data_IF_550042710626
#
_entry.id   IF_550042710626
#
_cell.length_a   1.000
_cell.length_b   1.000
_cell.length_c   1.000
_cell.angle_alpha   90.00
_cell.angle_beta   90.00
_cell.angle_gamma   90.00
#
_symmetry.space_group_name_H-M   'P 1'
#
loop_
_entity.id
_entity.type
_entity.pdbx_description
1 polymer ?
#
# COMPACT_ATOMS: atom_id res chain seq x y z
N UNK A 1 32.81 9.06 -1.69
CA UNK A 1 33.01 7.68 -2.01
C UNK A 1 32.38 8.18 -3.61
N UNK A 2 32.88 7.56 -4.80
CA UNK A 2 32.11 7.80 -6.10
C UNK A 2 31.09 7.42 -6.26
N UNK A 3 29.69 8.33 -5.54
CA UNK A 3 28.29 7.50 -6.17
C UNK A 3 27.86 6.98 -7.55
N UNK A 4 28.87 7.44 -8.45
CA UNK A 4 28.38 7.30 -9.73
C UNK A 4 28.39 5.77 -10.44
N UNK A 5 29.72 4.88 -9.59
CA UNK A 5 29.23 3.38 -9.83
C UNK A 5 28.22 2.58 -8.75
N UNK A 6 27.83 3.16 -8.01
CA UNK A 6 26.81 2.46 -7.60
C UNK A 6 25.50 2.65 -8.04
N UNK A 7 25.04 3.84 -8.53
CA UNK A 7 23.72 4.04 -9.23
C UNK A 7 23.92 3.93 -11.06
N UNK A 8 25.30 3.23 -11.41
CA UNK A 8 24.83 2.71 -12.80
C UNK A 8 25.11 1.28 -12.48
N UNK A 9 25.37 0.48 -11.12
CA UNK A 9 25.01 -0.68 -10.98
C UNK A 9 23.25 -0.63 -10.66
N UNK A 10 22.40 -0.30 -9.95
CA UNK A 10 21.09 0.03 -9.93
C UNK A 10 20.68 0.34 -10.77
N UNK A 11 20.81 1.25 -11.55
CA UNK A 11 20.22 1.85 -12.44
C UNK A 11 20.98 1.91 -14.10
N UNK A 12 21.03 1.33 -14.70
CA UNK A 12 22.43 1.14 -15.75
C UNK A 12 21.40 2.00 -16.85
N UNK A 13 20.66 1.86 -16.96
CA UNK A 13 19.84 3.12 -17.91
C UNK A 13 19.53 4.57 -17.50
N UNK A 14 20.26 4.76 -16.44
CA UNK A 14 20.53 6.25 -16.14
C UNK A 14 21.90 7.20 -16.76
N UNK A 15 22.91 6.02 -17.46
CA UNK A 15 24.11 6.36 -17.87
C UNK A 15 23.64 6.41 -19.68
N UNK A 16 22.61 5.64 -20.13
CA UNK A 16 22.95 5.55 -20.92
C UNK A 16 21.93 7.12 -21.75
N UNK A 17 22.83 7.47 -23.03
CA UNK A 17 22.73 8.77 -23.96
C UNK A 17 21.43 9.25 -23.43
N UNK A 18 21.60 10.14 -22.91
CA UNK A 18 20.30 11.42 -23.21
C UNK A 18 19.93 11.87 -24.01
N UNK A 19 19.63 10.92 -25.50
CA UNK A 19 19.31 10.97 -27.19
C UNK A 19 18.29 12.46 -26.30
N UNK A 20 18.50 13.63 -26.79
CA UNK A 20 17.87 14.63 -26.82
C UNK A 20 16.03 14.68 -26.71
N UNK A 21 15.53 14.84 -25.51
CA UNK A 21 14.34 14.46 -24.80
C UNK A 21 13.14 14.85 -26.06
N UNK A 22 12.90 13.74 -26.58
CA UNK A 22 11.75 13.93 -27.71
C UNK A 22 10.81 14.02 -26.95
N UNK A 23 9.74 15.52 -26.96
CA UNK A 23 8.36 16.27 -26.41
C UNK A 23 7.79 15.22 -27.10
N UNK A 24 7.83 14.52 -28.34
CA UNK A 24 6.59 13.76 -28.90
C UNK A 24 6.43 12.37 -28.06
N UNK A 25 7.51 11.96 -28.05
CA UNK A 25 7.86 10.29 -27.59
C UNK A 25 7.29 10.51 -25.77
N UNK A 26 7.76 11.59 -25.60
CA UNK A 26 7.27 11.77 -24.06
C UNK A 26 5.44 11.83 -23.86
N UNK A 27 5.03 12.74 -24.57
CA UNK A 27 3.72 12.97 -25.00
C UNK A 27 2.99 11.48 -25.54
N UNK A 28 3.38 10.78 -26.33
CA UNK A 28 3.01 9.48 -26.33
C UNK A 28 2.83 8.26 -25.23
N UNK A 29 4.15 8.44 -24.54
CA UNK A 29 4.54 7.54 -23.29
C UNK A 29 2.84 7.76 -22.22
N UNK A 30 3.15 9.02 -22.06
CA UNK A 30 1.80 9.74 -21.15
C UNK A 30 0.40 8.97 -21.39
N UNK A 31 0.10 9.24 -23.09
CA UNK A 31 -1.10 8.87 -23.71
C UNK A 31 -1.00 7.45 -23.89
N UNK A 32 -0.31 6.32 -23.49
CA UNK A 32 0.13 5.01 -23.03
C UNK A 32 -0.38 4.69 -21.86
N UNK A 33 -0.01 4.93 -20.87
CA UNK A 33 0.50 5.19 -19.42
C UNK A 33 -0.95 4.99 -19.03
N UNK A 34 -1.81 6.24 -19.28
CA UNK A 34 -3.27 6.29 -19.46
C UNK A 34 -4.29 5.22 -20.08
N UNK A 35 -3.94 4.71 -21.05
CA UNK A 35 -4.70 3.79 -21.74
C UNK A 35 -4.30 2.39 -21.09
N UNK A 36 -3.14 2.27 -20.47
CA UNK A 36 -2.75 0.88 -20.13
C UNK A 36 -3.36 0.99 -18.38
N UNK A 37 -3.75 2.19 -17.93
CA UNK A 37 -3.82 2.00 -16.54
C UNK A 37 -6.09 2.38 -16.59
N UNK A 38 -6.47 2.35 -17.62
CA UNK A 38 -7.63 2.50 -17.83
C UNK A 38 -7.86 0.85 -18.19
N UNK A 39 -7.59 0.35 -19.39
CA UNK A 39 -7.55 -0.89 -19.72
C UNK A 39 -7.24 -2.21 -18.47
N UNK A 40 -6.11 -2.01 -17.35
CA UNK A 40 -5.66 -2.82 -16.12
C UNK A 40 -6.79 -2.21 -15.51
N UNK A 41 -7.62 -1.25 -15.02
CA UNK A 41 -8.95 -0.99 -14.11
C UNK A 41 -10.17 -1.77 -14.79
N UNK A 42 -10.37 -1.84 -16.57
CA UNK A 42 -11.47 -2.53 -16.63
C UNK A 42 -11.84 -3.78 -16.74
N UNK A 43 -10.24 -4.41 -16.76
CA UNK A 43 -9.77 -5.95 -17.00
C UNK A 43 -10.00 -6.41 -15.47
N UNK A 44 -9.59 -5.75 -14.33
CA UNK A 44 -9.72 -6.02 -13.13
C UNK A 44 -10.98 -5.74 -12.42
N UNK A 45 -11.90 -4.91 -12.80
CA UNK A 45 -13.18 -4.81 -12.05
C UNK A 45 -14.21 -5.76 -13.13
N UNK A 46 -14.16 -6.22 -14.33
CA UNK A 46 -14.82 -7.31 -15.02
C UNK A 46 -14.57 -8.48 -14.41
N UNK A 47 -13.30 -9.04 -14.03
CA UNK A 47 -12.80 -10.28 -13.42
C UNK A 47 -13.47 -10.34 -11.98
N UNK A 48 -13.29 -9.50 -11.27
CA UNK A 48 -13.43 -9.21 -10.00
C UNK A 48 -14.34 -8.56 -8.77
N UNK A 49 -15.42 -7.89 -9.67
CA UNK A 49 -16.80 -7.74 -9.33
C UNK A 49 -17.62 -8.16 -7.90
N UNK A 50 -17.82 -10.03 -8.17
CA UNK A 50 -18.01 -10.08 -6.56
C UNK A 50 -16.92 -10.44 -5.99
N UNK A 51 -15.92 -10.59 -6.15
CA UNK A 51 -15.04 -10.52 -4.98
C UNK A 51 -14.64 -9.23 -4.31
N UNK A 52 -15.18 -7.82 -5.07
CA UNK A 52 -15.41 -6.82 -3.98
C UNK A 52 -16.17 -6.85 -3.48
N UNK A 53 -17.59 -7.08 -3.98
CA UNK A 53 -18.46 -6.72 -3.52
C UNK A 53 -19.11 -8.10 -1.77
N UNK A 54 -18.03 -8.83 -1.91
CA UNK A 54 -17.74 -9.78 -0.79
C UNK A 54 -16.48 -9.20 -0.06
N UNK A 55 -15.67 -8.74 -0.53
CA UNK A 55 -14.87 -8.19 0.37
C UNK A 55 -15.60 -6.74 1.13
N UNK A 56 -16.53 -5.93 0.86
CA UNK A 56 -16.90 -5.05 1.31
C UNK A 56 -17.94 -5.68 2.42
N UNK A 57 -18.75 -6.71 2.02
CA UNK A 57 -20.04 -7.77 2.71
C UNK A 57 -18.79 -7.68 4.09
N UNK A 58 -17.53 -8.44 4.22
CA UNK A 58 -16.68 -8.83 5.30
C UNK A 58 -16.48 -7.86 5.95
N UNK A 59 -15.87 -6.54 5.69
CA UNK A 59 -15.49 -5.88 6.02
C UNK A 59 -16.77 -5.16 7.02
N UNK A 60 -18.02 -4.71 6.32
CA UNK A 60 -19.34 -4.69 7.32
C UNK A 60 -19.39 -5.58 8.41
N UNK A 61 -19.54 -6.73 8.28
CA UNK A 61 -19.79 -7.42 9.00
C UNK A 61 -18.74 -7.73 10.18
N UNK A 62 -17.71 -7.32 9.90
CA UNK A 62 -16.65 -7.48 10.84
C UNK A 62 -16.93 -6.19 12.12
N UNK A 63 -17.32 -5.12 11.28
CA UNK A 63 -17.74 -4.02 12.09
C UNK A 63 -18.96 -4.15 13.11
N UNK A 64 -19.93 -4.99 12.29
CA UNK A 64 -21.07 -5.45 13.02
C UNK A 64 -21.04 -5.81 14.33
N UNK A 65 -20.25 -6.59 14.51
CA UNK A 65 -19.52 -7.53 15.28
C UNK A 65 -18.81 -6.93 16.16
N UNK A 66 -18.62 -5.64 16.01
CA UNK A 66 -17.46 -5.07 17.28
C UNK A 66 -15.93 -5.33 16.67
N UNK A 67 -15.69 -5.93 15.85
CA UNK A 67 -14.11 -6.48 15.21
C UNK A 67 -13.50 -4.87 15.05
N UNK A 68 -12.20 -4.91 14.52
CA UNK A 68 -11.11 -4.48 14.31
C UNK A 68 -10.26 -4.94 12.94
N UNK A 69 -9.49 -3.64 12.03
CA UNK A 69 -9.50 -4.40 10.47
C UNK A 69 -7.66 -3.69 10.61
N UNK A 70 -7.38 -4.67 9.96
CA UNK A 70 -5.52 -4.29 10.23
C UNK A 70 -4.92 -4.14 8.43
N UNK A 71 -4.26 -3.10 8.66
CA UNK A 71 -3.91 -2.95 7.22
C UNK A 71 -2.07 -2.66 7.20
N UNK A 72 -1.40 -3.85 6.40
CA UNK A 72 -0.19 -3.75 6.04
C UNK A 72 0.00 -3.76 4.67
N UNK A 73 1.69 -3.38 4.04
CA UNK A 73 2.06 -3.20 2.88
C UNK A 73 3.52 -3.04 2.78
N UNK A 74 4.23 -3.11 1.57
CA UNK A 74 5.33 -2.59 1.20
C UNK A 74 5.26 -1.71 0.13
N UNK A 75 6.48 -0.48 0.08
CA UNK A 75 6.26 0.42 -0.65
C UNK A 75 5.04 1.20 -1.32
N UNK A 76 4.82 1.42 -2.48
CA UNK A 76 3.62 1.97 -2.39
C UNK A 76 2.29 1.37 -1.88
N UNK A 77 2.19 -0.13 -1.84
CA UNK A 77 1.44 -0.45 -1.11
C UNK A 77 1.13 -0.37 0.80
N UNK A 78 2.43 0.13 1.47
CA UNK A 78 1.99 0.85 2.67
C UNK A 78 1.64 2.53 2.56
N UNK A 79 1.42 3.19 1.41
CA UNK A 79 0.51 4.47 1.35
C UNK A 79 -0.55 3.59 1.27
N UNK A 80 -0.86 2.90 0.36
CA UNK A 80 -2.70 2.40 0.70
C UNK A 80 -2.81 1.81 1.71
N UNK A 81 -2.49 0.84 2.54
CA UNK A 81 -2.24 0.43 3.92
C UNK A 81 -2.63 2.05 5.03
N UNK A 82 -1.74 2.80 5.12
CA UNK A 82 -2.45 4.23 5.40
C UNK A 82 -3.51 5.01 4.57
N UNK A 83 -3.43 5.27 3.64
CA UNK A 83 -4.57 5.87 3.69
C UNK A 83 -5.95 5.42 3.61
N UNK A 84 -6.35 3.75 3.25
CA UNK A 84 -7.34 3.05 3.67
C UNK A 84 -7.61 3.49 5.50
N UNK A 85 -6.56 2.68 6.67
CA UNK A 85 -6.57 3.46 7.70
C UNK A 85 -7.57 4.83 8.09
N UNK A 86 -6.93 5.84 7.74
CA UNK A 86 -6.92 6.93 7.89
C UNK A 86 -8.27 7.35 7.17
N UNK A 87 -9.38 6.77 6.00
CA UNK A 87 -10.40 6.98 5.14
C UNK A 87 -11.35 6.46 6.34
N UNK A 88 -10.86 5.47 7.47
CA UNK A 88 -12.44 4.22 8.27
C UNK A 88 -11.98 5.05 9.64
N UNK A 89 -10.68 5.68 10.26
CA UNK A 89 -10.80 6.45 11.19
C UNK A 89 -11.03 8.08 11.51
N UNK A 90 -10.99 8.47 10.15
CA UNK A 90 -11.61 9.97 10.02
C UNK A 90 -12.74 9.61 8.61
N UNK A 91 -13.75 9.04 8.72
CA UNK A 91 -14.78 9.86 7.61
C UNK A 91 -14.67 10.50 7.06
N UNK A 92 -14.75 10.46 5.98
CA UNK A 92 -15.03 12.41 4.92
C UNK A 92 -16.60 12.32 4.83
N UNK A 93 -17.17 11.76 5.37
CA UNK A 93 -18.90 11.99 5.58
C UNK A 93 -18.98 12.32 7.11
N UNK A 94 -19.29 13.39 7.12
CA UNK A 94 -20.22 14.53 8.00
C UNK A 94 -21.40 13.07 8.80
N UNK A 95 -20.96 13.03 10.25
CA UNK A 95 -21.78 11.90 10.77
C UNK A 95 -21.91 10.74 11.10
N UNK A 96 -20.89 10.04 10.29
CA UNK A 96 -20.36 8.55 10.78
C UNK A 96 -19.50 8.52 11.45
N UNK A 97 -19.61 7.41 12.30
CA UNK A 97 -18.51 7.19 13.68
C UNK A 97 -17.21 6.75 12.79
N UNK A 98 -16.09 7.31 13.90
CA UNK A 98 -14.89 6.42 13.30
C UNK A 98 -14.53 4.91 13.82
N UNK A 99 -14.39 4.36 12.65
CA UNK A 99 -14.24 3.05 12.69
C UNK A 99 -12.46 2.57 12.97
N UNK A 100 -12.79 0.82 14.12
CA UNK A 100 -11.57 0.89 14.57
C UNK A 100 -10.86 0.20 13.27
N UNK A 101 -9.30 0.46 12.93
CA UNK A 101 -8.46 0.09 12.12
C UNK A 101 -6.48 0.38 12.40
N UNK A 102 -5.85 -0.20 12.44
CA UNK A 102 -4.56 -0.15 12.60
C UNK A 102 -3.56 -0.02 11.54
N UNK A 103 -3.23 0.80 11.06
CA UNK A 103 -2.27 0.68 10.25
C UNK A 103 -0.78 -0.32 10.41
N UNK A 104 0.00 -1.29 10.37
CA UNK A 104 1.02 -1.72 10.50
C UNK A 104 2.42 -1.15 10.26
N UNK A 105 2.21 -0.43 9.50
CA UNK A 105 3.31 0.35 8.51
C UNK A 105 3.57 1.66 9.35
N UNK A 106 2.52 2.39 10.24
CA UNK A 106 2.48 3.59 10.38
C UNK A 106 3.67 3.57 11.53
N UNK A 107 4.14 2.76 12.25
CA UNK A 107 5.56 2.72 13.44
C UNK A 107 6.88 2.72 12.71
N UNK A 108 7.40 3.68 12.38
CA UNK A 108 8.71 3.21 11.57
C UNK A 108 9.41 2.53 12.31
N UNK A 109 9.59 3.16 13.38
CA UNK A 109 10.73 2.87 14.65
C UNK A 109 10.61 0.96 14.86
N UNK A 110 9.23 0.90 14.80
CA UNK A 110 8.81 -0.70 15.22
C UNK A 110 9.02 -1.48 13.80
N UNK A 111 8.80 -0.84 12.81
CA UNK A 111 9.28 -1.40 11.00
C UNK A 111 10.47 -1.67 11.17
N UNK A 112 11.74 -0.48 11.36
CA UNK A 112 13.04 -0.49 11.18
C UNK A 112 13.81 -1.45 12.11
N UNK A 113 13.11 -1.97 13.08
CA UNK A 113 13.92 -2.34 14.54
C UNK A 113 13.59 -4.02 14.37
N UNK A 114 12.31 -4.07 13.93
CA UNK A 114 12.23 -5.47 13.75
C UNK A 114 12.72 -6.34 12.55
N UNK A 115 12.53 -5.70 11.26
CA UNK A 115 13.42 -5.81 10.45
C UNK A 115 14.94 -6.10 10.59
N UNK A 116 15.76 -4.73 10.92
CA UNK A 116 17.18 -5.03 11.32
C UNK A 116 17.20 -6.38 12.38
N UNK A 117 16.50 -6.27 13.52
CA UNK A 117 16.81 -7.34 14.69
C UNK A 117 16.69 -8.78 14.44
N UNK A 118 15.21 -8.50 13.55
CA UNK A 118 14.57 -10.09 13.84
C UNK A 118 14.82 -10.56 11.94
N UNK A 119 14.40 -9.93 11.33
CA UNK A 119 14.31 -9.59 9.84
C UNK A 119 13.16 -9.20 9.13
N UNK A 120 12.58 -9.43 8.35
CA UNK A 120 11.67 -8.50 7.58
C UNK A 120 10.31 -9.35 7.94
N UNK A 121 10.41 -10.58 7.76
CA UNK A 121 9.08 -11.74 7.74
C UNK A 121 8.77 -11.31 8.87
N UNK A 122 8.74 -10.52 9.63
CA UNK A 122 8.57 -10.45 11.50
C UNK A 122 8.01 -9.57 11.81
N UNK A 123 8.09 -8.26 11.16
CA UNK A 123 7.27 -7.03 10.98
C UNK A 123 6.22 -6.86 11.29
N UNK A 124 5.31 -7.47 10.41
CA UNK A 124 3.92 -7.65 10.59
C UNK A 124 3.57 -8.81 11.79
N UNK A 125 3.90 -10.05 11.93
CA UNK A 125 3.54 -10.67 12.65
C UNK A 125 3.52 -10.53 14.09
N UNK A 126 5.01 -9.23 14.44
CA UNK A 126 5.20 -9.63 15.76
C UNK A 126 4.01 -8.61 16.20
N UNK A 127 3.70 -7.72 15.08
CA UNK A 127 2.58 -6.46 15.89
C UNK A 127 0.85 -6.90 16.29
N UNK A 128 1.15 -8.19 15.10
CA UNK A 128 -0.19 -9.00 15.34
C UNK A 128 -0.47 -9.66 16.50
N UNK A 129 0.40 -10.58 17.00
CA UNK A 129 0.40 -11.02 18.34
C UNK A 129 0.71 -10.55 19.13
N UNK A 130 1.22 -9.52 19.38
CA UNK A 130 1.05 -8.33 20.62
C UNK A 130 -0.33 -8.02 20.40
N UNK A 131 -1.17 -7.60 19.38
CA UNK A 131 -2.53 -7.03 19.74
C UNK A 131 -3.57 -8.40 19.88
N UNK A 132 -3.09 -9.77 19.88
CA UNK A 132 -3.62 -10.89 20.12
C UNK A 132 -4.29 -10.58 21.47
N UNK A 133 -2.96 -10.29 21.99
CA UNK A 133 -3.01 -10.63 23.56
C UNK A 133 -3.44 -9.11 24.33
N UNK A 134 -3.80 -7.94 23.85
CA UNK A 134 -4.48 -7.14 24.41
C UNK A 134 -6.17 -7.42 24.28
N UNK A 135 -6.36 -8.40 23.98
CA UNK A 135 -7.58 -8.01 23.61
C UNK A 135 -8.44 -9.66 24.48
N UNK A 136 -7.84 -10.06 25.44
CA UNK A 136 -7.77 -11.43 26.10
C UNK A 136 -7.76 -10.58 27.60
N UNK A 137 -7.85 -9.11 28.03
CA UNK A 137 -8.28 -8.27 29.20
C UNK A 137 -9.15 -7.49 29.18
#
# INVERSE_FOLDING_TARGET
MNNNKALSDLYPFLNENKKGVNTELLLASIQEKVADSINAKQAFFQKNEHKILRSAQIIAQCYQQNGHLFAMGNGGSSCDAAHITTEFMHPVTTGRKALSFTNLTADIATMTAVANDVGNAHIFLRQLLCWQEKTMF
#
